data_IF_448391559594
#
_entry.id   IF_448391559594
#
_cell.length_a   1.000
_cell.length_b   1.000
_cell.length_c   1.000
_cell.angle_alpha   90.00
_cell.angle_beta   90.00
_cell.angle_gamma   90.00
#
_symmetry.space_group_name_H-M   'P 1'
#
loop_
_entity.id
_entity.type
_entity.pdbx_description
1 polymer ?
#
# COMPACT_ATOMS: atom_id res chain seq x y z
N UNK A 1 -7.18 -7.03 2.92
CA UNK A 1 -6.31 -8.27 3.66
C UNK A 1 -7.67 -9.54 3.11
N UNK A 2 -8.45 -9.75 3.08
CA UNK A 2 -9.50 -10.74 2.70
C UNK A 2 -9.56 -11.23 1.52
N UNK A 3 -9.18 -10.66 0.56
CA UNK A 3 -8.76 -11.08 -1.19
C UNK A 3 -7.35 -12.12 -0.63
N UNK A 4 -6.15 -11.16 0.07
CA UNK A 4 -4.76 -11.85 0.02
C UNK A 4 -4.83 -13.42 0.81
N UNK A 5 -5.70 -13.39 1.29
CA UNK A 5 -6.32 -14.56 2.58
C UNK A 5 -6.58 -15.56 1.67
N UNK A 6 -7.59 -15.15 0.73
CA UNK A 6 -8.34 -16.06 0.23
C UNK A 6 -7.38 -16.69 -1.21
N UNK A 7 -6.27 -15.94 -1.59
CA UNK A 7 -5.95 -16.12 -3.28
C UNK A 7 -4.51 -17.19 -2.16
N UNK A 8 -4.33 -16.84 -0.81
CA UNK A 8 -3.20 -17.29 -0.71
C UNK A 8 -3.83 -18.88 0.28
N UNK A 9 -4.65 -19.27 0.58
CA UNK A 9 -5.35 -20.53 0.93
C UNK A 9 -5.59 -21.46 -0.75
N UNK A 10 -5.37 -20.70 -1.62
CA UNK A 10 -5.46 -21.39 -3.05
C UNK A 10 -4.06 -21.83 -3.31
N UNK A 11 -3.24 -21.24 -2.63
CA UNK A 11 -1.41 -21.84 -2.96
C UNK A 11 -0.97 -20.49 -3.63
N UNK A 12 -1.56 -19.46 -4.06
CA UNK A 12 -0.80 -18.39 -4.03
C UNK A 12 -0.11 -18.03 -3.12
N UNK A 13 1.39 -17.24 -3.60
CA UNK A 13 2.20 -16.34 -2.71
C UNK A 13 1.50 -15.08 -2.68
N UNK A 14 1.64 -14.17 -1.49
CA UNK A 14 1.33 -12.33 -1.77
C UNK A 14 2.39 -11.80 -1.95
N UNK A 15 2.42 -10.74 -2.99
CA UNK A 15 3.73 -9.92 -3.07
C UNK A 15 4.09 -9.37 -1.68
N UNK A 16 5.23 -8.32 -1.95
CA UNK A 16 5.82 -7.71 -1.11
C UNK A 16 4.96 -6.65 -0.68
N UNK A 17 3.99 -5.88 -1.86
CA UNK A 17 3.31 -5.18 -1.06
C UNK A 17 2.09 -5.23 -0.42
N UNK A 18 1.69 -6.55 -0.99
CA UNK A 18 0.34 -6.88 0.31
C UNK A 18 1.15 -7.53 1.56
N UNK A 19 2.50 -8.17 1.60
CA UNK A 19 2.95 -8.32 2.71
C UNK A 19 3.31 -6.84 3.56
N UNK A 20 3.72 -5.96 3.16
CA UNK A 20 3.85 -4.71 3.87
C UNK A 20 2.38 -4.45 4.03
N UNK A 21 1.32 -4.50 3.42
CA UNK A 21 -0.37 -4.06 3.91
C UNK A 21 -0.33 -4.59 5.14
N UNK A 22 -0.27 -5.82 5.27
CA UNK A 22 -0.10 -7.05 6.30
C UNK A 22 0.21 -6.67 7.70
N UNK A 23 1.96 -5.68 7.17
CA UNK A 23 2.42 -5.15 8.93
C UNK A 23 2.12 -4.42 8.99
N UNK A 24 1.42 -3.27 8.16
CA UNK A 24 0.48 -1.90 8.61
C UNK A 24 -0.25 -2.48 9.22
N UNK A 25 -1.25 -2.91 8.79
CA UNK A 25 -2.61 -3.68 9.92
C UNK A 25 -2.17 -4.05 11.44
N UNK A 26 -0.80 -4.57 11.74
CA UNK A 26 -0.40 -5.77 12.42
C UNK A 26 0.33 -4.37 13.86
N UNK A 27 0.55 -3.46 12.52
CA UNK A 27 1.56 -2.27 13.62
C UNK A 27 0.31 -1.51 14.54
N UNK A 28 -0.76 -1.25 13.49
CA UNK A 28 -2.02 -0.33 14.22
C UNK A 28 -2.97 -1.08 15.05
N UNK A 29 -2.54 -2.69 14.74
CA UNK A 29 -3.25 -3.14 16.22
C UNK A 29 -2.54 -3.15 17.26
N UNK A 30 -0.90 -3.07 17.22
CA UNK A 30 -0.42 -2.64 18.46
C UNK A 30 -0.53 -1.55 18.61
N UNK A 31 -0.21 -0.09 18.30
CA UNK A 31 -0.74 0.87 18.30
C UNK A 31 -1.76 1.40 19.43
N UNK A 32 -3.11 0.80 18.78
CA UNK A 32 -4.19 0.53 19.46
C UNK A 32 -4.23 0.21 20.65
N UNK A 33 -4.03 -1.49 20.85
CA UNK A 33 -3.48 -1.81 21.89
C UNK A 33 -2.91 -0.84 23.12
N UNK A 34 -1.71 -0.44 22.76
CA UNK A 34 -1.20 0.45 23.26
C UNK A 34 -1.99 1.26 24.21
N UNK A 35 -2.74 2.49 23.20
CA UNK A 35 -3.76 3.65 23.08
C UNK A 35 -4.74 2.56 24.24
N UNK A 36 -5.22 1.61 23.90
CA UNK A 36 -6.52 1.41 24.95
C UNK A 36 -5.77 0.91 26.13
N UNK A 37 -4.55 0.46 26.24
CA UNK A 37 -4.42 -0.06 27.89
C UNK A 37 -4.32 1.21 29.21
N UNK A 38 -4.41 2.45 28.25
CA UNK A 38 -4.68 3.77 29.51
C UNK A 38 -6.34 4.16 29.61
N UNK A 39 -7.16 3.26 28.51
CA UNK A 39 -8.47 3.65 29.36
C UNK A 39 -9.24 2.66 29.97
N UNK A 40 -10.02 3.26 30.54
CA UNK A 40 -10.94 2.26 31.78
C UNK A 40 -11.76 1.49 31.46
N UNK A 41 -11.33 0.21 31.71
CA UNK A 41 -12.21 -0.82 31.09
C UNK A 41 -13.56 -1.38 31.57
N UNK A 42 -13.84 -0.38 31.86
CA UNK A 42 -15.75 -0.13 31.82
C UNK A 42 -15.90 0.41 30.31
N UNK A 43 -14.97 1.03 29.83
CA UNK A 43 -15.67 1.41 28.60
C UNK A 43 -15.69 0.11 27.80
N UNK A 44 -17.13 0.33 26.28
CA UNK A 44 -17.22 0.07 25.58
C UNK A 44 -16.10 -0.30 24.33
N UNK A 45 -15.78 0.33 24.12
CA UNK A 45 -14.01 0.99 23.59
C UNK A 45 -12.94 -0.33 24.20
N UNK A 46 -12.56 -0.15 25.05
CA UNK A 46 -11.70 -1.29 25.56
C UNK A 46 -12.38 -2.70 25.49
N UNK A 47 -13.71 -2.63 25.28
CA UNK A 47 -13.81 -4.16 25.08
C UNK A 47 -13.79 -4.45 23.40
N UNK A 48 -13.77 -3.22 22.61
CA UNK A 48 -13.26 -3.49 21.09
C UNK A 48 -11.86 -4.10 21.05
N UNK A 49 -10.71 -3.16 21.75
CA UNK A 49 -9.83 -2.93 21.36
C UNK A 49 -9.02 -4.61 22.55
N UNK A 50 -9.93 -5.11 23.13
CA UNK A 50 -9.26 -5.99 24.16
C UNK A 50 -9.52 -7.66 23.12
N UNK A 51 -10.51 -7.63 21.77
CA UNK A 51 -9.97 -8.19 20.96
C UNK A 51 -9.33 -8.76 19.82
N UNK A 52 -8.03 -7.47 19.63
CA UNK A 52 -7.25 -7.14 19.27
C UNK A 52 -6.20 -8.66 19.32
N UNK A 53 -6.12 -9.92 18.42
CA UNK A 53 -4.91 -10.28 18.33
C UNK A 53 -3.32 -9.45 18.97
N UNK A 54 -2.94 -8.86 17.65
CA UNK A 54 -1.64 -8.44 17.38
C UNK A 54 -0.76 -9.48 17.40
N UNK A 55 0.06 -9.56 16.35
CA UNK A 55 1.14 -10.62 15.74
C UNK A 55 2.03 -9.90 15.46
N UNK A 56 2.96 -9.36 16.88
CA UNK A 56 4.65 -8.54 16.67
C UNK A 56 5.30 -9.26 15.89
N UNK A 57 5.40 -10.74 16.09
CA UNK A 57 6.51 -11.51 15.54
C UNK A 57 6.19 -11.81 14.28
N UNK A 58 4.99 -11.53 13.71
CA UNK A 58 4.75 -11.26 12.14
C UNK A 58 4.90 -10.13 11.56
N UNK A 59 4.71 -9.21 12.30
CA UNK A 59 4.85 -7.37 11.78
C UNK A 59 6.31 -7.42 11.24
N UNK A 60 7.40 -7.36 12.86
CA UNK A 60 9.17 -7.90 12.32
C UNK A 60 9.40 -8.16 11.51
N UNK A 61 8.93 -9.46 11.44
CA UNK A 61 9.31 -10.42 10.62
C UNK A 61 9.12 -9.90 8.71
N UNK A 62 8.42 -9.72 8.82
CA UNK A 62 7.68 -9.03 7.19
C UNK A 62 8.58 -7.77 7.16
N UNK A 63 8.42 -6.78 8.34
CA UNK A 63 9.31 -5.33 8.00
C UNK A 63 10.64 -5.74 8.06
N UNK A 64 11.20 -6.73 8.66
CA UNK A 64 12.67 -6.98 8.91
C UNK A 64 13.28 -7.50 7.34
N UNK A 65 12.42 -8.17 6.60
CA UNK A 65 12.67 -9.05 5.61
C UNK A 65 12.23 -8.35 3.95
N UNK A 66 11.56 -7.60 4.30
CA UNK A 66 10.79 -6.40 3.12
C UNK A 66 11.21 -4.96 3.48
N UNK A 67 11.95 -4.08 2.89
CA UNK A 67 11.90 -2.74 2.94
C UNK A 67 11.12 -1.83 1.69
N UNK A 68 10.70 -2.62 0.47
CA UNK A 68 9.34 -1.70 -0.47
C UNK A 68 9.12 -2.60 -0.70
N UNK A 69 7.79 -1.94 -1.56
CA UNK A 69 6.83 -2.89 -2.63
C UNK A 69 8.05 -3.69 -3.83
N UNK A 70 9.31 -3.21 -3.68
CA UNK A 70 9.88 -3.78 -5.01
C UNK A 70 10.96 -4.52 -4.29
N UNK A 71 11.50 -3.97 -3.37
CA UNK A 71 13.09 -4.07 -2.86
C UNK A 71 13.05 -5.05 -1.41
N UNK A 72 13.54 -6.22 -1.69
CA UNK A 72 13.69 -7.20 -0.52
C UNK A 72 15.11 -6.78 0.57
N UNK A 73 15.27 -7.07 1.77
CA UNK A 73 16.53 -6.91 2.35
C UNK A 73 17.60 -7.87 2.15
N UNK A 74 18.77 -7.58 2.00
CA UNK A 74 20.03 -8.66 1.47
C UNK A 74 19.78 -9.31 2.79
N UNK A 75 19.30 -8.95 4.09
CA UNK A 75 19.29 -9.94 5.18
C UNK A 75 17.91 -10.98 5.46
N UNK A 76 17.01 -10.60 4.34
CA UNK A 76 16.26 -11.36 4.31
C UNK A 76 16.30 -13.24 4.60
N UNK A 77 17.64 -13.29 3.83
CA UNK A 77 17.93 -15.17 4.00
C UNK A 77 19.63 -14.59 4.18
N UNK A 78 20.01 -15.83 4.45
CA UNK A 78 21.75 -16.03 4.56
C UNK A 78 21.94 -16.17 2.55
N UNK A 79 21.28 -16.92 2.68
CA UNK A 79 21.12 -17.46 0.70
C UNK A 79 21.14 -16.31 -0.05
N UNK A 80 20.26 -15.71 0.70
CA UNK A 80 19.57 -14.05 -0.71
C UNK A 80 20.91 -13.42 -0.31
N UNK A 81 21.49 -12.79 1.06
CA UNK A 81 22.95 -12.27 1.22
C UNK A 81 23.75 -12.56 0.29
N UNK A 82 24.06 -14.07 0.05
CA UNK A 82 25.34 -14.49 -0.22
C UNK A 82 25.10 -14.91 -2.07
N UNK A 83 23.86 -14.90 -2.60
CA UNK A 83 23.50 -14.54 -4.00
C UNK A 83 24.33 -13.28 -4.66
N UNK A 84 23.30 -12.29 -3.81
CA UNK A 84 23.67 -10.81 -3.84
C UNK A 84 25.11 -10.77 -3.92
N UNK A 85 25.81 -11.09 -3.27
CA UNK A 85 27.16 -10.48 -3.04
C UNK A 85 28.05 -11.49 -4.21
N UNK A 86 27.72 -12.77 -4.59
CA UNK A 86 28.40 -12.89 -6.01
C UNK A 86 27.95 -12.51 -6.89
N UNK A 87 26.72 -11.90 -6.86
CA UNK A 87 25.89 -10.80 -8.24
C UNK A 87 27.15 -9.90 -8.65
N UNK A 88 27.16 -8.89 -6.98
CA UNK A 88 28.19 -8.06 -7.49
C UNK A 88 29.26 -8.03 -8.01
N UNK A 89 30.17 -9.07 -7.15
CA UNK A 89 31.10 -9.81 -8.13
C UNK A 89 31.47 -10.26 -9.13
N UNK A 90 30.53 -10.91 -9.68
CA UNK A 90 30.30 -11.34 -11.31
C UNK A 90 30.22 -10.05 -12.07
N UNK A 91 29.19 -9.09 -11.74
CA UNK A 91 29.28 -7.60 -12.08
C UNK A 91 30.58 -6.81 -12.39
N UNK A 92 31.28 -7.35 -11.26
CA UNK A 92 32.32 -6.14 -11.24
C UNK A 92 33.64 -6.87 -12.18
N UNK A 93 33.60 -7.98 -12.33
CA UNK A 93 34.54 -8.78 -13.04
C UNK A 93 34.01 -9.17 -14.51
N UNK A 94 32.97 -8.93 -14.67
CA UNK A 94 32.74 -8.19 -16.42
C UNK A 94 32.50 -7.16 -16.71
N UNK A 95 32.45 -6.12 -15.63
CA UNK A 95 33.05 -4.41 -16.01
C UNK A 95 34.33 -4.45 -16.00
N UNK A 96 35.01 -5.13 -15.33
CA UNK A 96 36.63 -4.76 -15.29
C UNK A 96 37.47 -5.85 -16.76
N UNK A 97 36.44 -7.02 -17.76
CA UNK A 97 37.04 -7.47 -18.46
C UNK A 97 36.85 -6.55 -19.77
N UNK A 98 35.69 -5.89 -19.71
CA UNK A 98 34.66 -4.95 -20.91
C UNK A 98 35.96 -3.95 -20.68
N UNK A 99 36.04 -3.12 -19.11
CA UNK A 99 37.06 -1.98 -19.40
C UNK A 99 37.80 -1.80 -20.20
N UNK A 100 39.45 -2.29 -20.47
CA UNK A 100 40.19 -3.22 -21.18
C UNK A 100 39.54 -3.01 -22.42
N UNK A 101 38.39 -3.25 -22.74
CA UNK A 101 38.18 -3.44 -24.38
C UNK A 101 37.83 -1.95 -24.36
N UNK A 102 37.06 -1.10 -23.52
CA UNK A 102 36.96 0.42 -23.54
C UNK A 102 37.83 1.68 -23.32
N UNK A 103 38.97 1.52 -22.76
CA UNK A 103 39.91 1.91 -21.57
C UNK A 103 40.89 2.50 -22.51
N UNK A 104 40.85 1.52 -23.81
CA UNK A 104 42.75 1.97 -24.14
C UNK A 104 43.22 1.31 -24.96
N UNK A 105 43.67 1.35 -26.15
CA UNK A 105 44.40 0.43 -26.93
C UNK A 105 43.69 0.20 -28.12
N UNK A 106 44.23 -1.12 -29.30
CA UNK A 106 43.55 -1.17 -30.39
C UNK A 106 42.35 -1.30 -30.65
N UNK A 107 41.54 -2.08 -29.38
CA UNK A 107 40.28 -2.14 -29.33
C UNK A 107 39.67 -1.19 -29.43
N UNK A 108 40.08 -0.23 -29.16
CA UNK A 108 39.12 1.18 -29.01
C UNK A 108 38.69 2.10 -30.17
N UNK A 109 39.47 1.42 -31.41
CA UNK A 109 39.55 2.07 -33.44
C UNK A 109 38.25 1.02 -32.66
N UNK A 110 38.02 -0.13 -32.96
CA UNK A 110 36.91 -0.72 -32.93
C UNK A 110 35.74 -0.22 -32.99
N UNK A 111 35.30 0.48 -31.50
CA UNK A 111 34.34 0.68 -30.78
C UNK A 111 33.05 2.07 -31.75
N UNK A 112 32.39 1.72 -31.51
CA UNK A 112 31.20 3.11 -32.34
C UNK A 112 31.25 4.04 -30.71
N UNK A 113 31.10 3.48 -29.82
CA UNK A 113 31.05 4.41 -28.75
C UNK A 113 32.11 3.88 -27.66
N UNK A 114 32.65 4.62 -26.61
CA UNK A 114 33.50 4.05 -25.95
C UNK A 114 33.12 3.49 -24.27
N UNK A 115 31.64 3.08 -24.72
CA UNK A 115 30.88 2.59 -23.28
C UNK A 115 30.61 0.89 -23.15
N UNK A 116 30.30 0.66 -21.81
CA UNK A 116 29.99 -0.91 -22.16
C UNK A 116 28.02 -0.80 -21.79
N UNK A 117 27.44 -1.31 -22.43
CA UNK A 117 26.05 -1.29 -22.32
C UNK A 117 25.57 -2.77 -21.85
N UNK A 118 24.07 -3.22 -21.94
CA UNK A 118 23.38 -4.04 -21.84
C UNK A 118 22.59 -4.62 -23.06
N UNK A 119 22.27 -5.55 -23.30
CA UNK A 119 21.64 -5.77 -24.54
C UNK A 119 20.72 -7.43 -23.87
N UNK A 120 19.66 -7.72 -24.14
CA UNK A 120 19.14 -8.86 -23.73
C UNK A 120 19.56 -9.54 -22.24
N UNK A 121 19.93 -8.68 -21.61
CA UNK A 121 19.86 -9.01 -20.12
C UNK A 121 21.66 -9.86 -20.19
N UNK A 122 22.52 -9.02 -21.14
CA UNK A 122 23.79 -9.61 -21.12
C UNK A 122 24.96 -8.07 -21.06
N UNK A 123 25.99 -8.00 -20.73
CA UNK A 123 27.35 -6.66 -20.91
C UNK A 123 27.81 -6.83 -22.01
N UNK A 124 27.66 -5.75 -22.98
CA UNK A 124 28.14 -5.89 -24.48
C UNK A 124 28.68 -4.91 -24.53
N UNK A 125 29.60 -4.55 -26.12
CA UNK A 125 30.39 -3.03 -26.18
C UNK A 125 29.74 -3.16 -27.69
N UNK A 126 29.57 -1.78 -27.92
CA UNK A 126 29.06 -1.27 -29.46
C UNK A 126 30.16 -1.38 -30.50
N UNK A 127 30.32 -2.38 -31.27
CA UNK A 127 31.54 -2.26 -32.33
C UNK A 127 30.84 -1.66 -33.29
N UNK A 128 31.57 -1.30 -34.35
CA UNK A 128 31.17 -0.77 -35.73
C UNK A 128 31.32 -1.99 -36.66
N UNK A 129 30.11 -2.05 -36.85
CA UNK A 129 29.12 -3.41 -38.11
C UNK A 129 31.18 -3.96 -38.84
N UNK A 130 31.88 -2.82 -39.74
CA UNK A 130 32.72 -2.93 -40.32
C UNK A 130 33.91 -3.85 -39.49
N UNK A 131 34.18 -3.83 -38.23
CA UNK A 131 35.22 -4.53 -37.48
C UNK A 131 34.27 -5.57 -36.51
N UNK A 132 33.03 -6.13 -37.13
CA UNK A 132 32.80 -6.91 -36.15
C UNK A 132 33.78 -8.03 -36.15
N UNK A 133 34.34 -8.91 -36.90
CA UNK A 133 35.19 -9.58 -37.06
C UNK A 133 36.51 -10.11 -36.19
N UNK A 134 36.84 -8.61 -35.90
CA UNK A 134 38.29 -7.93 -35.21
C UNK A 134 38.21 -8.30 -33.55
N UNK A 135 36.89 -8.24 -33.07
CA UNK A 135 36.56 -8.46 -31.48
C UNK A 135 35.66 -9.73 -31.69
N UNK A 136 36.14 -11.02 -31.10
CA UNK A 136 36.01 -12.32 -30.98
C UNK A 136 34.72 -12.53 -30.37
N UNK A 137 33.82 -12.63 -30.48
CA UNK A 137 32.66 -12.80 -29.19
C UNK A 137 31.35 -13.09 -29.75
N UNK A 138 30.01 -12.98 -29.40
CA UNK A 138 28.91 -13.37 -30.00
C UNK A 138 28.20 -12.58 -29.71
N UNK A 139 27.72 -11.60 -31.29
CA UNK A 139 26.72 -10.70 -31.32
C UNK A 139 25.28 -10.65 -30.83
N UNK A 140 24.79 -9.83 -30.15
CA UNK A 140 23.33 -9.81 -29.42
C UNK A 140 22.55 -8.89 -30.06
N UNK A 141 22.68 -8.32 -30.59
CA UNK A 141 22.10 -7.21 -31.48
C UNK A 141 22.53 -6.12 -32.01
N UNK A 142 22.20 -5.78 -33.05
CA UNK A 142 22.21 -4.59 -33.99
C UNK A 142 21.65 -3.47 -34.05
N UNK A 143 22.47 -2.28 -34.30
CA UNK A 143 21.56 -0.97 -34.62
C UNK A 143 20.37 -0.77 -35.29
N UNK A 144 19.45 -0.02 -35.59
CA UNK A 144 18.40 -0.28 -36.86
C UNK A 144 18.98 0.29 -37.82
N UNK A 145 19.87 1.05 -37.93
CA UNK A 145 20.84 1.58 -39.32
C UNK A 145 21.61 -0.10 -39.69
N UNK A 146 21.74 -0.62 -38.94
CA UNK A 146 23.05 -1.77 -39.43
C UNK A 146 24.69 -1.30 -38.98
N UNK A 147 24.55 -0.16 -38.47
CA UNK A 147 25.91 0.28 -38.61
C UNK A 147 26.86 0.31 -37.35
N UNK A 148 26.04 -0.52 -36.29
CA UNK A 148 26.71 -0.97 -34.81
C UNK A 148 25.88 -2.20 -34.83
N UNK A 149 26.92 -3.25 -34.35
CA UNK A 149 26.63 -4.14 -33.61
C UNK A 149 27.42 -4.33 -32.30
N UNK A 150 25.98 -5.20 -31.19
CA UNK A 150 26.33 -5.57 -30.03
C UNK A 150 27.24 -6.91 -29.54
N UNK A 151 28.34 -6.74 -29.37
CA UNK A 151 29.21 -7.73 -29.08
C UNK A 151 29.86 -8.36 -27.68
N UNK A 152 29.53 -9.50 -27.30
CA UNK A 152 29.79 -9.93 -26.17
C UNK A 152 31.02 -10.14 -26.54
N UNK A 153 32.48 -9.85 -25.79
CA UNK A 153 33.49 -10.62 -26.01
C UNK A 153 33.51 -12.01 -25.39
N UNK A 154 34.32 -12.80 -25.89
CA UNK A 154 34.40 -14.07 -25.06
C UNK A 154 35.12 -14.60 -24.08
N UNK A 155 35.74 -13.27 -23.84
CA UNK A 155 36.31 -13.07 -22.41
C UNK A 155 35.65 -12.77 -21.14
N UNK A 156 34.18 -12.70 -21.77
CA UNK A 156 33.06 -12.16 -20.48
C UNK A 156 31.68 -12.90 -20.59
N UNK A 157 32.14 -13.78 -21.87
CA UNK A 157 30.95 -15.07 -22.12
C UNK A 157 30.43 -15.71 -20.60
N UNK A 158 31.36 -16.74 -20.24
CA UNK A 158 31.38 -17.23 -18.81
C UNK A 158 30.82 -16.03 -17.63
N UNK A 159 31.17 -15.11 -17.10
CA UNK A 159 31.00 -14.27 -16.49
C UNK A 159 29.19 -13.81 -16.60
N UNK A 160 29.05 -13.15 -17.54
CA UNK A 160 27.83 -13.57 -18.34
C UNK A 160 26.46 -14.27 -17.95
N UNK A 161 27.31 -15.59 -17.90
CA UNK A 161 26.10 -16.42 -18.10
C UNK A 161 26.12 -16.63 -16.44
N UNK A 162 27.52 -16.75 -15.68
CA UNK A 162 27.27 -17.17 -14.14
C UNK A 162 26.43 -16.15 -13.86
N UNK A 163 26.49 -14.85 -14.23
CA UNK A 163 25.25 -13.85 -13.45
C UNK A 163 24.38 -13.86 -13.85
N UNK A 164 23.80 -14.13 -15.12
CA UNK A 164 22.19 -15.04 -14.92
C UNK A 164 21.54 -15.83 -14.44
N UNK A 165 23.06 -17.20 -14.16
CA UNK A 165 21.89 -18.20 -13.28
C UNK A 165 22.23 -17.75 -11.61
N UNK A 166 22.92 -16.32 -11.51
CA UNK A 166 23.10 -16.11 -10.04
C UNK A 166 21.10 -15.00 -10.11
N UNK A 167 21.31 -14.17 -10.72
CA UNK A 167 19.89 -13.56 -11.41
C UNK A 167 18.67 -14.44 -11.00
N UNK A 168 18.63 -15.51 -11.77
CA UNK A 168 17.53 -16.68 -11.93
C UNK A 168 17.70 -17.60 -10.27
N UNK A 169 18.77 -17.78 -9.57
CA UNK A 169 18.83 -18.30 -7.89
C UNK A 169 18.07 -17.02 -7.38
N UNK A 170 18.37 -15.78 -7.57
CA UNK A 170 17.95 -14.74 -6.58
C UNK A 170 16.81 -14.92 -6.06
N UNK A 171 15.81 -14.61 -7.68
CA UNK A 171 14.41 -14.69 -8.00
C UNK A 171 13.41 -16.12 -7.18
N UNK A 172 14.47 -17.14 -7.16
CA UNK A 172 14.01 -18.34 -6.54
C UNK A 172 13.41 -18.33 -5.22
N UNK A 173 14.86 -17.62 -4.88
CA UNK A 173 15.40 -17.23 -3.07
C UNK A 173 14.38 -16.72 -2.92
N UNK A 174 14.11 -15.32 -3.42
CA UNK A 174 12.92 -14.21 -2.98
C UNK A 174 11.39 -14.79 -2.73
N UNK A 175 11.32 -15.48 -4.25
CA UNK A 175 10.00 -16.56 -4.30
C UNK A 175 9.78 -17.50 -2.82
N UNK A 176 10.89 -18.04 -2.61
CA UNK A 176 10.97 -18.80 -1.36
C UNK A 176 10.18 -17.91 0.03
N UNK A 177 11.20 -16.86 0.21
CA UNK A 177 10.89 -16.17 1.12
C UNK A 177 9.24 -15.72 1.09
N UNK A 178 9.10 -15.14 0.19
CA UNK A 178 7.22 -14.79 0.31
C UNK A 178 6.79 -15.70 0.43
N UNK A 179 6.68 -17.34 0.09
CA UNK A 179 5.95 -18.47 -0.01
C UNK A 179 5.90 -18.54 1.86
N UNK A 180 7.34 -18.46 2.58
CA UNK A 180 7.37 -18.94 3.87
C UNK A 180 6.87 -17.21 4.74
N UNK A 181 6.89 -15.74 4.31
CA UNK A 181 6.09 -15.46 4.86
C UNK A 181 4.52 -15.43 4.63
N UNK A 182 4.11 -15.63 3.88
CA UNK A 182 2.31 -15.73 2.84
C UNK A 182 2.21 -16.98 3.81
N UNK A 183 3.02 -18.57 4.23
CA UNK A 183 2.33 -19.01 5.00
C UNK A 183 2.28 -19.04 6.93
N UNK A 184 3.19 -18.28 6.59
CA UNK A 184 3.06 -17.69 8.35
C UNK A 184 1.46 -16.76 8.52
N UNK A 185 1.43 -15.72 7.82
CA UNK A 185 0.18 -15.13 7.60
C UNK A 185 -1.14 -15.64 7.26
N UNK A 186 -1.10 -16.82 6.49
CA UNK A 186 -2.15 -17.64 6.59
C UNK A 186 -2.39 -18.23 7.55
N UNK A 187 -1.74 -18.96 8.47
CA UNK A 187 -2.06 -19.85 9.85
C UNK A 187 -2.48 -18.31 10.59
N UNK A 188 -2.20 -17.14 10.45
CA UNK A 188 -2.88 -16.30 11.59
C UNK A 188 -4.21 -15.66 10.40
N UNK A 189 -4.78 -15.92 10.02
CA UNK A 189 -5.28 -15.73 8.95
C UNK A 189 -6.77 -15.05 9.67
N UNK A 190 -7.35 -16.00 10.45
CA UNK A 190 -9.03 -15.32 11.60
C UNK A 190 -8.57 -14.62 12.08
N UNK A 191 -7.21 -14.61 12.80
CA UNK A 191 -6.74 -13.51 14.01
C UNK A 191 -6.65 -11.89 12.63
N UNK A 192 -5.94 -12.08 11.87
CA UNK A 192 -6.28 -10.84 10.95
C UNK A 192 -6.89 -10.27 10.62
N UNK A 193 -8.33 -10.95 9.85
CA UNK A 193 -9.41 -10.77 9.57
C UNK A 193 -10.05 -9.94 10.81
N UNK A 194 -10.11 -10.48 12.01
CA UNK A 194 -11.09 -9.93 12.95
C UNK A 194 -10.25 -8.42 13.44
N UNK A 195 -8.75 -8.52 13.18
CA UNK A 195 -7.94 -7.40 13.54
C UNK A 195 -8.31 -6.26 12.99
N UNK A 196 -8.31 -6.59 11.60
CA UNK A 196 -9.06 -5.34 9.88
C UNK A 196 -10.48 -5.18 10.51
N UNK A 197 -11.56 -5.65 11.09
CA UNK A 197 -12.58 -5.65 11.64
C UNK A 197 -12.96 -4.48 12.58
N UNK A 198 -11.99 -4.90 13.44
CA UNK A 198 -12.25 -4.20 14.79
C UNK A 198 -11.62 -3.00 14.54
N UNK A 199 -10.48 -3.09 13.63
CA UNK A 199 -9.96 -1.43 13.44
C UNK A 199 -10.59 -0.86 12.73
N UNK A 200 -11.28 -1.49 11.78
CA UNK A 200 -12.46 -0.36 10.88
C UNK A 200 -13.50 -0.15 11.39
N UNK A 201 -14.21 -0.94 12.61
CA UNK A 201 -15.43 -0.45 14.01
C UNK A 201 -14.28 0.54 14.41
N UNK A 202 -13.48 0.57 14.96
CA UNK A 202 -12.84 1.40 16.04
C UNK A 202 -12.53 3.20 15.23
N UNK A 203 -12.29 3.02 13.87
CA UNK A 203 -11.91 4.01 12.54
C UNK A 203 -13.37 4.70 12.88
N UNK A 204 -14.29 3.91 12.50
CA UNK A 204 -15.63 4.24 11.72
C UNK A 204 -16.22 4.97 13.12
N UNK A 205 -15.74 4.39 14.87
CA UNK A 205 -16.21 5.31 16.19
C UNK A 205 -15.69 6.54 16.22
N UNK A 206 -14.35 6.36 16.21
CA UNK A 206 -13.44 7.97 16.33
C UNK A 206 -14.32 8.83 15.25
N UNK A 207 -14.18 8.35 13.75
CA UNK A 207 -14.21 9.17 12.69
C UNK A 207 -15.82 10.21 12.81
N UNK A 208 -16.84 8.70 14.22
CA UNK A 208 -18.20 9.69 14.07
C UNK A 208 -17.89 10.84 15.41
N UNK A 209 -16.73 10.26 16.06
CA UNK A 209 -16.80 11.00 17.48
C UNK A 209 -16.67 12.44 17.22
N UNK A 210 -15.24 12.64 15.79
CA UNK A 210 -14.37 13.76 15.95
C UNK A 210 -15.50 14.86 15.09
N UNK A 211 -16.20 14.17 14.51
CA UNK A 211 -17.39 14.76 13.31
C UNK A 211 -18.28 15.51 14.39
N UNK A 212 -18.63 14.67 15.75
CA UNK A 212 -19.69 15.40 16.45
C UNK A 212 -19.48 16.68 17.54
N UNK A 213 -17.66 16.36 17.34
CA UNK A 213 -16.49 17.44 18.18
C UNK A 213 -16.94 18.38 17.32
N UNK A 214 -16.26 18.10 16.29
CA UNK A 214 -16.11 19.72 14.96
C UNK A 214 -16.78 20.38 14.92
N UNK A 215 -18.61 19.65 14.30
CA UNK A 215 -19.57 20.63 13.99
C UNK A 215 -20.62 20.53 15.62
N UNK A 216 -20.00 20.36 16.63
CA UNK A 216 -20.66 20.85 18.07
C UNK A 216 -22.31 19.77 17.69
N UNK A 217 -22.36 18.67 17.57
CA UNK A 217 -23.36 17.97 17.48
C UNK A 217 -23.50 17.43 18.94
N UNK A 218 -25.00 17.32 19.41
CA UNK A 218 -25.29 16.95 19.72
C UNK A 218 -26.33 14.87 19.92
N UNK A 219 -26.36 14.05 20.61
CA UNK A 219 -26.62 12.68 20.74
C UNK A 219 -28.67 13.11 20.31
N UNK A 220 -28.76 12.40 19.17
CA UNK A 220 -30.00 12.34 19.30
C UNK A 220 -30.69 11.30 19.88
N UNK A 221 -31.66 11.61 20.60
CA UNK A 221 -32.64 10.96 21.49
C UNK A 221 -33.80 9.97 20.06
N UNK A 222 -33.97 8.72 19.97
CA UNK A 222 -34.47 8.30 19.01
C UNK A 222 -36.27 7.30 19.56
N UNK A 223 -36.76 7.80 18.81
CA UNK A 223 -38.19 7.46 19.29
C UNK A 223 -39.14 6.47 18.37
N UNK A 224 -40.40 5.96 18.60
CA UNK A 224 -41.09 5.21 17.82
C UNK A 224 -42.04 6.13 17.50
N UNK A 225 -42.64 7.02 18.16
CA UNK A 225 -43.78 7.94 18.39
C UNK A 225 -43.96 8.64 17.00
N UNK A 226 -43.31 8.80 15.98
CA UNK A 226 -43.11 9.90 14.78
C UNK A 226 -43.03 11.05 15.44
N UNK A 227 -42.08 11.53 16.40
CA UNK A 227 -42.06 12.67 17.21
C UNK A 227 -40.93 13.29 17.06
N UNK A 228 -40.46 14.49 16.09
CA UNK A 228 -39.56 15.14 15.50
C UNK A 228 -39.56 16.10 16.18
N UNK A 229 -38.28 16.79 16.69
CA UNK A 229 -38.01 18.06 17.85
C UNK A 229 -36.20 18.08 17.27
N UNK A 230 -36.22 19.47 16.90
CA UNK A 230 -35.16 19.84 16.18
C UNK A 230 -34.66 21.15 16.98
N UNK A 231 -34.01 21.46 17.88
CA UNK A 231 -33.39 22.93 18.65
C UNK A 231 -32.41 23.48 17.75
N UNK A 232 -32.42 24.36 17.72
CA UNK A 232 -31.20 25.42 16.78
C UNK A 232 -30.62 24.26 15.65
N UNK A 233 -30.96 23.85 15.01
CA UNK A 233 -30.21 22.39 13.74
C UNK A 233 -29.89 23.74 12.78
N UNK A 234 -28.31 23.27 12.59
CA UNK A 234 -27.88 23.61 11.39
C UNK A 234 -27.53 22.41 10.55
N UNK A 235 -27.81 22.82 8.99
CA UNK A 235 -27.27 22.25 7.98
C UNK A 235 -25.66 22.17 7.92
N UNK A 236 -25.57 20.51 7.96
CA UNK A 236 -23.91 20.42 8.39
C UNK A 236 -23.00 20.90 6.86
N UNK A 237 -23.72 20.74 6.06
CA UNK A 237 -23.02 21.05 4.53
C UNK A 237 -22.92 22.72 4.34
N UNK A 238 -23.63 23.62 5.02
CA UNK A 238 -23.41 24.61 4.93
C UNK A 238 -22.54 25.48 5.70
N UNK A 239 -21.60 26.53 5.70
CA UNK A 239 -20.76 27.93 6.11
C UNK A 239 -21.35 28.12 7.28
N UNK A 240 -21.03 27.18 8.52
CA UNK A 240 -21.06 27.36 9.93
C UNK A 240 -20.92 28.59 10.74
N UNK A 241 -20.63 29.88 9.94
CA UNK A 241 -20.70 31.24 10.22
C UNK A 241 -21.91 31.71 9.79
N UNK A 242 -21.99 31.63 8.94
CA UNK A 242 -23.51 31.78 7.84
C UNK A 242 -25.09 31.09 8.07
N UNK A 243 -24.83 29.86 8.53
CA UNK A 243 -25.99 29.01 8.42
C UNK A 243 -26.95 29.49 9.40
N UNK A 244 -28.01 29.58 9.31
CA UNK A 244 -29.16 30.37 10.33
C UNK A 244 -29.75 28.85 11.42
N UNK A 245 -29.64 29.06 12.61
CA UNK A 245 -29.87 27.90 13.37
C UNK A 245 -31.70 27.97 13.15
N UNK A 246 -32.02 27.02 13.06
CA UNK A 246 -33.36 26.64 12.88
C UNK A 246 -34.22 25.35 13.88
N UNK A 247 -35.60 25.99 14.56
CA UNK A 247 -36.17 25.52 15.94
C UNK A 247 -37.33 24.69 15.13
N UNK A 248 -37.52 23.50 14.79
CA UNK A 248 -38.11 22.34 14.09
C UNK A 248 -39.36 21.60 15.16
N UNK A 249 -40.18 21.58 15.22
CA UNK A 249 -40.88 20.04 16.21
C UNK A 249 -42.22 20.03 15.25
N UNK A 250 -42.77 18.22 14.80
CA UNK A 250 -43.67 17.67 14.10
C UNK A 250 -44.05 16.40 15.08
N UNK A 251 -45.22 16.25 14.98
CA UNK A 251 -45.97 15.12 15.09
C UNK A 251 -46.25 14.80 16.88
N UNK A 252 -46.58 16.04 17.58
CA UNK A 252 -47.05 15.90 18.81
C UNK A 252 -48.72 16.66 18.80
N UNK A 253 -48.53 17.90 18.58
CA UNK A 253 -50.18 18.31 18.39
C UNK A 253 -50.35 18.75 16.99
N UNK A 254 -49.42 18.67 15.39
CA UNK A 254 -50.13 18.24 14.44
C UNK A 254 -48.71 17.49 13.66
N UNK A 255 -49.27 16.59 12.64
CA UNK A 255 -48.83 16.14 12.08
C UNK A 255 -48.31 16.51 10.80
N UNK A 256 -48.26 17.66 10.53
CA UNK A 256 -47.75 18.86 9.10
C UNK A 256 -47.57 19.92 9.21
N UNK A 257 -46.12 19.95 8.57
CA UNK A 257 -45.94 21.49 8.56
C UNK A 257 -45.88 22.22 7.29
N UNK A 258 -46.20 22.92 6.89
CA UNK A 258 -46.24 23.88 5.84
C UNK A 258 -45.73 25.32 5.85
N UNK A 259 -44.16 24.80 5.18
CA UNK A 259 -43.50 26.08 5.25
C UNK A 259 -43.53 27.28 4.14
N UNK A 260 -43.83 28.00 4.17
CA UNK A 260 -43.92 29.05 2.88
C UNK A 260 -43.14 30.04 3.37
N UNK A 261 -42.72 30.88 1.86
CA UNK A 261 -41.61 32.04 1.95
C UNK A 261 -41.75 32.37 0.80
N UNK A 262 -40.60 33.45 0.48
CA UNK A 262 -39.60 33.81 -0.94
C UNK A 262 -38.41 32.39 -1.23
N UNK A 263 -37.81 32.03 -1.99
CA UNK A 263 -37.23 31.23 -2.60
C UNK A 263 -35.64 31.34 -1.94
N UNK A 264 -35.41 32.29 -1.55
CA UNK A 264 -34.07 32.78 -0.86
C UNK A 264 -34.46 32.73 0.53
N UNK A 265 -35.53 32.20 0.77
CA UNK A 265 -35.81 31.96 2.06
C UNK A 265 -35.61 30.55 3.24
N UNK A 266 -34.59 30.13 2.71
CA UNK A 266 -33.97 28.69 3.32
C UNK A 266 -35.27 27.48 3.15
N UNK A 267 -36.84 27.77 2.66
CA UNK A 267 -37.37 26.31 2.45
C UNK A 267 -36.59 25.20 2.46
N UNK A 268 -36.26 24.80 1.17
CA UNK A 268 -35.55 24.20 0.69
C UNK A 268 -34.46 23.23 1.77
N UNK A 269 -33.81 24.10 2.11
CA UNK A 269 -32.90 23.86 3.27
C UNK A 269 -33.42 23.11 4.50
N UNK A 270 -34.21 23.90 5.14
CA UNK A 270 -35.18 23.13 6.01
C UNK A 270 -35.53 22.39 5.82
N UNK A 271 -36.36 21.68 4.68
CA UNK A 271 -36.60 20.35 4.67
C UNK A 271 -35.25 19.57 4.30
N UNK A 272 -34.49 19.85 3.39
CA UNK A 272 -33.44 18.82 3.66
C UNK A 272 -32.58 18.19 4.62
N UNK A 273 -32.69 19.56 5.82
CA UNK A 273 -31.92 19.22 7.11
C UNK A 273 -32.76 18.50 7.97
N UNK A 274 -34.08 18.64 7.89
CA UNK A 274 -34.91 17.23 8.62
C UNK A 274 -34.94 15.95 7.97
N UNK A 275 -34.70 15.94 6.86
CA UNK A 275 -34.49 14.50 6.14
C UNK A 275 -32.76 13.98 6.31
N UNK A 276 -31.98 15.15 6.41
CA UNK A 276 -30.41 14.20 6.67
C UNK A 276 -30.68 14.25 7.95
N UNK A 277 -30.82 14.96 9.01
CA UNK A 277 -30.84 14.24 10.28
C UNK A 277 -31.49 13.13 10.96
N UNK A 278 -32.67 12.98 10.01
CA UNK A 278 -33.07 11.85 10.18
C UNK A 278 -32.36 10.60 9.77
N UNK A 279 -31.11 10.83 8.27
CA UNK A 279 -30.70 9.85 8.00
C UNK A 279 -29.29 9.52 8.64
N UNK A 280 -28.74 10.33 9.34
CA UNK A 280 -27.69 11.03 10.22
C UNK A 280 -28.17 10.05 11.48
N UNK A 281 -29.44 10.31 12.25
CA UNK A 281 -29.95 9.79 13.69
C UNK A 281 -29.50 7.88 13.39
N UNK A 282 -30.20 7.67 12.59
CA UNK A 282 -30.79 6.26 12.01
C UNK A 282 -29.13 5.35 11.85
N UNK A 283 -28.01 6.24 11.35
CA UNK A 283 -26.42 5.88 10.81
C UNK A 283 -25.97 6.05 12.44
N UNK A 284 -26.57 6.41 13.68
CA UNK A 284 -25.68 6.27 14.55
C UNK A 284 -24.83 7.13 14.77
N UNK A 285 -24.92 8.94 13.73
CA UNK A 285 -24.31 10.10 14.14
C UNK A 285 -24.73 11.12 14.70
N UNK A 286 -24.49 11.92 15.84
CA UNK A 286 -24.56 12.81 16.42
C UNK A 286 -24.91 14.00 14.74
N UNK A 287 -26.13 15.03 15.30
CA UNK A 287 -26.71 16.11 14.87
C UNK A 287 -26.56 17.38 15.13
N UNK A 288 -25.93 18.26 14.37
CA UNK A 288 -25.86 19.67 14.44
C UNK A 288 -26.94 20.60 15.22
N UNK A 289 -27.03 20.18 16.11
CA UNK A 289 -29.04 21.02 16.55
C UNK A 289 -28.66 21.59 18.52
#
# INVERSE_FOLDING_TARGET
ISPYLERAHKGAYLSMAELLDIAALLRECSSAKTYFAQVNPESLMYGYAARIACNKFLEEKISASIISEELMADSASNELYDIRRKIRNAQNKVRDTLQKYVSGGESSKYLQENIITMRSGRYVIPVKNEYKNEIKGIVHDASSSGATVFIEPMGVVEANNELRALESREKAEIEKILRSLTDEAVRFGADLLQDADVLTKLAAIFAKAQYSLDTNCCEPEINSVKYIRLNKARHPLLDPQKVVPTDIYLGKSFTTIVITGPNTGGKTVTLKTIGLFCLMAQSGLHVPC
#
